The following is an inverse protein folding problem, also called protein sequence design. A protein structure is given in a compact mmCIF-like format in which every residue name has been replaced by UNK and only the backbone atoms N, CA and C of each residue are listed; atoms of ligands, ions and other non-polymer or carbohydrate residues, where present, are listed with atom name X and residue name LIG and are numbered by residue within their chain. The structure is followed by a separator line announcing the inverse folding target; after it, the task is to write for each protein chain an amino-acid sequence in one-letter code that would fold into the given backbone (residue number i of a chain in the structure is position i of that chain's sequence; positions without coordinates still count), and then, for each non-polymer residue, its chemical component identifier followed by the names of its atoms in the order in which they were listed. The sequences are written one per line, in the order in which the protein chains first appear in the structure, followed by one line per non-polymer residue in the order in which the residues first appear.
data_IF_753720275346
#
_entry.id   IF_753720275346
#
_cell.length_a   1.000
_cell.length_b   1.000
_cell.length_c   1.000
_cell.angle_alpha   90.00
_cell.angle_beta   90.00
_cell.angle_gamma   90.00
#
_symmetry.space_group_name_H-M   'P 1'
#
loop_
_entity.id
_entity.type
_entity.pdbx_description
1 polymer ?
#
# COMPACT_ATOMS: atom_id res chain seq x y z
N UNK A 1 40.02 1.08 -6.56
CA UNK A 1 38.38 0.55 -6.99
C UNK A 1 38.56 -1.11 -7.90
N UNK A 2 39.59 -1.75 -8.53
CA UNK A 2 39.73 -2.77 -8.99
C UNK A 2 39.68 -3.73 -8.08
N UNK A 3 40.28 -3.64 -7.53
CA UNK A 3 40.95 -4.36 -5.87
C UNK A 3 39.55 -4.66 -4.89
N UNK A 4 38.46 -3.57 -4.71
CA UNK A 4 37.46 -3.99 -4.13
C UNK A 4 36.77 -4.40 -4.75
N UNK A 5 36.23 -4.30 -5.96
CA UNK A 5 35.56 -5.12 -6.75
C UNK A 5 35.46 -6.85 -6.81
N UNK A 6 36.18 -6.79 -6.78
CA UNK A 6 37.37 -8.51 -6.86
C UNK A 6 36.87 -8.86 -5.53
N UNK A 7 37.25 -8.32 -4.18
CA UNK A 7 37.09 -8.68 -2.70
C UNK A 7 35.42 -8.98 -2.86
N UNK A 8 34.94 -7.75 -3.07
CA UNK A 8 33.32 -8.24 -2.56
C UNK A 8 32.78 -9.24 -3.57
N UNK A 9 33.17 -9.79 -4.69
CA UNK A 9 32.84 -10.83 -5.65
C UNK A 9 33.29 -12.25 -4.97
N UNK A 10 34.42 -11.85 -4.16
CA UNK A 10 35.01 -13.35 -3.27
C UNK A 10 33.83 -13.80 -2.23
N UNK A 11 33.00 -12.26 -1.72
CA UNK A 11 32.65 -12.29 -0.59
C UNK A 11 30.70 -12.60 -0.93
N UNK A 12 30.77 -12.84 -1.89
CA UNK A 12 29.22 -12.40 -2.61
C UNK A 12 29.40 -14.08 -2.71
N UNK A 13 30.46 -14.72 -3.58
CA UNK A 13 30.45 -16.38 -3.88
C UNK A 13 30.45 -17.29 -2.33
N UNK A 14 31.32 -16.50 -1.43
CA UNK A 14 31.30 -17.02 -0.25
C UNK A 14 29.99 -17.05 0.48
N UNK A 15 29.21 -16.22 0.67
CA UNK A 15 27.62 -16.17 0.78
C UNK A 15 26.71 -16.79 -0.37
N UNK A 16 26.83 -17.22 -1.29
CA UNK A 16 26.18 -18.22 -1.92
C UNK A 16 26.30 -19.28 -1.59
N UNK A 17 27.52 -19.73 -1.46
CA UNK A 17 28.12 -20.84 -0.82
C UNK A 17 27.80 -21.29 0.06
N UNK A 18 27.28 -20.29 0.87
CA UNK A 18 26.75 -20.62 2.66
C UNK A 18 28.33 -20.35 3.47
N UNK A 19 28.98 -20.11 2.83
CA UNK A 19 30.49 -20.42 3.27
C UNK A 19 30.43 -18.71 4.36
N UNK A 20 29.57 -18.61 5.67
CA UNK A 20 29.97 -17.65 6.40
C UNK A 20 31.13 -17.22 7.07
N UNK A 21 31.65 -18.58 7.44
CA UNK A 21 33.32 -18.63 8.28
C UNK A 21 34.05 -17.65 6.95
N UNK A 22 34.25 -17.99 5.89
CA UNK A 22 35.03 -17.74 4.80
C UNK A 22 34.84 -16.24 4.69
N UNK A 23 33.44 -15.77 3.90
CA UNK A 23 33.03 -14.55 3.97
C UNK A 23 33.06 -13.58 5.32
N UNK A 24 33.31 -13.74 6.65
CA UNK A 24 33.90 -13.48 7.67
C UNK A 24 35.27 -13.13 7.38
N UNK A 25 36.07 -13.84 7.24
CA UNK A 25 37.48 -13.42 7.44
C UNK A 25 37.97 -12.84 5.93
N UNK A 26 37.26 -12.65 5.03
CA UNK A 26 37.36 -12.27 3.79
C UNK A 26 37.26 -10.57 4.41
N UNK A 27 36.13 -9.80 4.67
CA UNK A 27 35.31 -9.07 5.61
C UNK A 27 36.38 -8.43 6.15
N UNK A 28 36.88 -9.07 7.19
CA UNK A 28 37.70 -8.74 8.41
C UNK A 28 39.16 -7.92 8.45
N UNK A 29 39.65 -9.12 7.46
CA UNK A 29 41.21 -8.62 6.68
C UNK A 29 41.47 -7.15 5.76
N UNK A 30 39.72 -7.26 4.85
CA UNK A 30 40.25 -6.38 3.96
C UNK A 30 39.61 -5.02 4.75
N UNK A 31 38.83 -5.15 5.57
CA UNK A 31 38.50 -3.68 6.80
C UNK A 31 39.82 -3.42 7.25
N UNK A 32 40.98 -4.26 7.71
CA UNK A 32 41.61 -4.40 8.20
C UNK A 32 42.93 -3.34 7.15
N UNK A 33 43.12 -3.98 6.30
CA UNK A 33 43.87 -3.67 4.83
C UNK A 33 43.41 -2.14 4.10
N UNK A 34 42.00 -2.22 3.92
CA UNK A 34 41.54 -1.05 2.93
C UNK A 34 40.83 0.21 4.10
N UNK A 35 40.76 -0.31 5.29
CA UNK A 35 39.40 0.37 6.21
C UNK A 35 38.19 0.28 5.28
N UNK A 36 37.60 1.73 6.15
CA UNK A 36 35.78 1.43 6.06
C UNK A 36 35.17 1.46 4.98
N UNK A 37 34.28 0.67 4.92
CA UNK A 37 33.46 0.25 2.63
C UNK A 37 32.19 -0.40 3.78
N UNK A 38 31.16 0.89 3.24
CA UNK A 38 29.99 0.48 3.11
C UNK A 38 29.39 -0.83 3.06
N UNK A 39 29.94 -1.37 1.87
CA UNK A 39 29.21 -2.96 1.03
C UNK A 39 30.22 -4.07 2.43
N UNK A 40 31.34 -4.11 3.07
CA UNK A 40 32.23 -4.70 4.20
C UNK A 40 30.98 -4.58 5.23
N UNK A 41 30.70 -3.73 5.87
CA UNK A 41 29.86 -3.69 7.14
C UNK A 41 28.07 -4.11 6.55
N UNK A 42 27.70 -3.88 5.48
CA UNK A 42 26.51 -4.23 5.15
C UNK A 42 26.56 -6.03 4.58
N UNK A 43 27.40 -6.50 4.01
CA UNK A 43 28.00 -7.69 4.20
C UNK A 43 28.24 -8.93 5.15
N UNK A 44 28.69 -7.60 6.69
CA UNK A 44 29.57 -8.40 7.90
C UNK A 44 28.13 -8.46 8.45
N UNK A 45 26.91 -7.65 8.21
CA UNK A 45 25.55 -7.30 8.93
C UNK A 45 24.59 -8.30 8.98
N UNK A 46 24.92 -9.09 7.41
CA UNK A 46 24.13 -10.15 6.88
C UNK A 46 24.50 -11.48 7.23
N UNK A 47 25.75 -12.00 8.10
CA UNK A 47 25.87 -12.99 8.36
C UNK A 47 26.06 -12.99 10.00
N UNK A 48 25.37 -11.72 10.76
CA UNK A 48 25.91 -11.41 12.40
C UNK A 48 24.26 -11.91 11.75
N UNK A 49 24.23 -12.94 13.45
CA UNK A 49 23.25 -13.32 14.04
C UNK A 49 22.10 -12.27 15.07
N UNK A 50 23.36 -11.74 15.86
CA UNK A 50 22.89 -11.09 17.16
C UNK A 50 22.25 -9.47 16.45
N UNK A 51 20.94 -9.16 16.72
CA UNK A 51 20.26 -8.05 16.10
C UNK A 51 21.05 -6.74 16.10
N UNK A 52 20.97 -6.54 17.36
CA UNK A 52 21.95 -5.28 17.88
C UNK A 52 22.61 -4.73 17.43
N UNK A 53 24.01 -6.20 16.58
CA UNK A 53 24.98 -6.13 16.19
C UNK A 53 24.93 -5.90 15.08
N UNK A 54 23.93 -6.56 14.00
CA UNK A 54 23.65 -6.21 13.09
C UNK A 54 22.83 -5.14 12.97
N UNK A 55 22.44 -4.47 13.78
CA UNK A 55 21.88 -2.80 13.45
C UNK A 55 22.69 -2.21 13.69
N UNK A 56 23.65 -2.19 14.34
CA UNK A 56 25.26 -1.63 14.35
C UNK A 56 25.81 -1.21 13.31
N UNK A 57 25.82 -2.81 13.13
CA UNK A 57 26.84 -2.63 11.69
C UNK A 57 25.95 -1.97 10.20
N UNK A 58 24.72 -2.04 9.89
CA UNK A 58 24.00 -1.74 8.93
C UNK A 58 24.52 0.16 9.05
N UNK A 59 24.04 0.31 10.37
CA UNK A 59 24.22 1.93 11.11
C UNK A 59 25.67 2.35 10.15
N UNK A 60 26.61 1.63 10.32
CA UNK A 60 28.10 1.51 9.88
C UNK A 60 28.07 1.78 8.21
N UNK A 61 27.70 1.13 8.18
CA UNK A 61 27.13 1.16 6.44
C UNK A 61 26.38 2.22 5.93
N UNK A 62 26.06 3.12 6.51
CA UNK A 62 25.01 4.01 6.25
C UNK A 62 25.95 5.76 6.53
N UNK A 63 26.60 5.14 7.99
CA UNK A 63 27.63 6.41 8.01
C UNK A 63 28.49 6.59 6.89
N UNK A 64 29.26 5.14 6.22
CA UNK A 64 29.82 5.67 5.52
C UNK A 64 29.54 5.94 3.96
N UNK A 65 27.89 5.51 3.54
CA UNK A 65 27.54 5.56 2.38
C UNK A 65 25.80 5.82 2.85
N UNK A 66 25.19 7.41 3.02
CA UNK A 66 23.91 7.85 3.49
C UNK A 66 23.06 7.55 1.97
N UNK A 67 23.39 6.92 0.99
CA UNK A 67 22.46 6.63 -0.10
C UNK A 67 22.79 5.10 -0.20
N UNK A 68 22.60 4.32 0.70
CA UNK A 68 22.52 2.84 0.64
C UNK A 68 21.14 2.16 0.77
N UNK A 69 20.26 2.08 -0.63
CA UNK A 69 19.48 1.63 -0.13
C UNK A 69 19.00 0.88 0.54
N UNK A 70 19.70 -0.54 0.36
CA UNK A 70 19.87 -1.71 0.81
C UNK A 70 19.64 -1.68 2.53
N UNK A 71 20.95 -0.92 2.67
CA UNK A 71 21.48 -0.50 4.13
C UNK A 71 19.90 -0.57 4.48
N UNK A 72 19.17 0.89 4.45
CA UNK A 72 18.33 1.15 5.13
C UNK A 72 16.75 -0.15 5.34
N UNK A 73 16.68 -0.54 3.99
CA UNK A 73 16.10 -1.44 4.38
C UNK A 73 16.16 -2.58 5.24
N UNK A 74 17.38 -3.12 5.10
CA UNK A 74 18.11 -4.48 6.18
C UNK A 74 17.93 -3.78 7.62
N UNK A 75 18.28 -2.29 8.08
CA UNK A 75 18.28 -2.24 9.21
C UNK A 75 16.63 -1.80 9.88
N UNK A 76 15.80 -1.03 8.87
CA UNK A 76 14.34 -0.76 9.20
C UNK A 76 13.48 -2.48 9.28
N UNK A 77 14.30 -3.75 8.91
CA UNK A 77 13.99 -4.93 9.40
C UNK A 77 14.53 -5.36 10.59
N UNK A 78 15.64 -5.19 10.77
CA UNK A 78 16.14 -5.54 11.88
C UNK A 78 15.20 -4.62 13.25
N UNK A 79 15.35 -3.32 12.95
CA UNK A 79 14.39 -2.58 13.92
C UNK A 79 12.89 -2.68 14.15
N UNK A 80 12.30 -3.22 13.23
CA UNK A 80 11.03 -4.05 13.06
C UNK A 80 11.11 -5.61 14.46
N UNK A 81 11.80 -6.30 14.41
CA UNK A 81 12.45 -7.77 14.76
C UNK A 81 12.66 -7.37 16.48
N UNK A 82 13.12 -6.10 16.37
CA UNK A 82 13.65 -5.52 17.99
C UNK A 82 12.72 -4.73 18.99
N UNK A 83 11.33 -4.64 17.39
CA UNK A 83 9.99 -4.29 17.85
C UNK A 83 10.21 -2.43 17.80
N UNK A 84 11.35 -2.00 17.33
CA UNK A 84 11.91 -0.66 16.92
C UNK A 84 10.74 0.39 16.65
N UNK A 85 9.56 0.36 15.97
CA UNK A 85 8.76 0.48 14.63
C UNK A 85 8.94 2.05 14.55
N UNK A 86 9.24 2.49 15.41
CA UNK A 86 9.50 4.33 15.00
C UNK A 86 10.74 4.11 14.13
N UNK A 87 12.06 3.67 14.62
CA UNK A 87 13.20 3.51 13.99
C UNK A 87 13.08 2.42 12.42
N UNK A 88 12.08 1.50 12.66
CA UNK A 88 11.91 0.82 11.14
C UNK A 88 10.98 1.58 10.27
N UNK A 89 10.24 2.20 10.73
CA UNK A 89 9.24 3.38 9.87
C UNK A 89 10.37 4.74 9.16
N UNK A 90 11.34 5.50 9.80
CA UNK A 90 12.53 6.38 9.56
C UNK A 90 13.13 5.72 8.53
N UNK A 91 13.39 4.39 8.65
CA UNK A 91 14.30 3.81 7.29
C UNK A 91 13.64 3.29 6.39
N UNK A 92 12.71 2.65 6.13
CA UNK A 92 11.65 2.35 5.40
C UNK A 92 11.65 4.10 4.78
N UNK A 93 11.04 4.88 5.65
CA UNK A 93 11.05 6.30 4.50
C UNK A 93 12.14 6.95 3.94
N UNK A 94 13.41 6.47 4.26
CA UNK A 94 14.19 7.03 3.65
C UNK A 94 14.72 6.37 2.41
N UNK A 95 14.42 5.01 2.68
CA UNK A 95 14.43 4.02 1.29
C UNK A 95 13.55 4.66 0.30
N UNK A 96 12.50 4.84 0.48
CA UNK A 96 11.45 5.58 -0.19
C UNK A 96 11.85 6.80 -0.99
N UNK A 97 12.39 8.01 0.15
CA UNK A 97 12.85 8.43 -0.74
C UNK A 97 14.44 8.18 -1.77
N UNK A 98 14.97 7.83 -1.81
CA UNK A 98 16.19 7.04 -2.23
C UNK A 98 15.69 6.54 -3.20
N UNK A 99 14.73 5.80 -3.38
CA UNK A 99 13.88 5.08 -4.52
C UNK A 99 12.66 5.01 -4.26
N UNK A 100 11.71 5.56 -5.27
CA UNK A 100 9.92 5.89 -4.96
C UNK A 100 9.30 4.91 -5.72
N UNK A 101 10.33 4.45 -6.58
CA UNK A 101 9.35 2.78 -6.66
C UNK A 101 10.62 1.60 -6.40
N UNK A 102 10.35 1.44 -5.41
CA UNK A 102 10.86 0.20 -3.96
C UNK A 102 9.85 -0.11 -3.78
N UNK A 103 9.11 -1.05 -4.18
CA UNK A 103 8.13 -1.66 -3.94
C UNK A 103 8.14 -2.73 -2.37
N UNK A 104 9.38 -2.86 -2.17
CA UNK A 104 9.65 -3.62 -1.19
C UNK A 104 9.95 -2.53 -0.07
N UNK A 105 10.07 -1.82 0.27
CA UNK A 105 10.11 -0.68 1.28
C UNK A 105 8.86 -0.81 1.40
N UNK A 106 8.16 0.18 0.60
CA UNK A 106 6.50 0.12 0.81
C UNK A 106 6.04 -1.24 1.55
N UNK A 107 6.05 -2.04 1.28
CA UNK A 107 5.50 -3.34 1.79
C UNK A 107 5.80 -3.70 3.04
N UNK A 108 7.72 -3.31 3.44
CA UNK A 108 7.95 -3.55 4.41
C UNK A 108 7.50 -2.47 5.47
N UNK A 109 7.59 -1.14 5.23
CA UNK A 109 6.73 -0.08 5.80
C UNK A 109 5.37 -0.42 6.21
N UNK A 110 4.18 -0.72 5.23
CA UNK A 110 3.52 -1.68 5.64
C UNK A 110 2.69 -2.64 6.70
N UNK A 111 4.24 -3.10 6.80
CA UNK A 111 4.25 -4.87 7.78
C UNK A 111 4.49 -3.87 8.97
N UNK A 112 4.78 -2.92 9.08
CA UNK A 112 5.62 -2.18 10.10
C UNK A 112 4.31 -1.70 10.67
N UNK A 113 3.44 -0.70 10.39
CA UNK A 113 2.10 -0.06 10.55
C UNK A 113 1.18 -1.16 10.73
N UNK A 114 1.13 -2.33 9.85
CA UNK A 114 -0.20 -3.94 10.43
C UNK A 114 0.70 -3.84 11.93
N UNK A 115 2.00 -3.98 12.38
CA UNK A 115 2.14 -4.82 13.55
C UNK A 115 2.00 -3.18 15.19
N UNK A 116 2.09 -2.14 14.24
CA UNK A 116 1.37 -1.04 14.55
C UNK A 116 -0.25 -0.99 14.93
N UNK A 117 -0.50 -1.77 14.65
CA UNK A 117 -1.81 -1.69 14.48
C UNK A 117 -2.97 -0.27 13.26
N UNK A 118 -1.84 -0.20 12.69
CA UNK A 118 -2.31 1.26 11.45
C UNK A 118 -2.66 0.38 10.66
N UNK A 119 -3.81 -0.20 10.26
CA UNK A 119 -4.26 -0.90 9.04
C UNK A 119 -4.37 0.05 7.94
N UNK A 120 -5.29 1.13 8.18
CA UNK A 120 -4.98 2.19 6.79
C UNK A 120 -3.89 2.57 6.40
N UNK A 121 -2.87 3.03 7.40
CA UNK A 121 -1.40 3.10 6.68
C UNK A 121 -0.66 1.91 5.88
N UNK A 122 -0.85 0.68 6.91
CA UNK A 122 -0.87 -0.75 6.18
C UNK A 122 -0.98 -0.66 4.69
N UNK A 123 -2.74 -0.77 4.65
CA UNK A 123 -3.65 -1.25 3.41
C UNK A 123 -2.80 0.12 2.14
N UNK A 124 -2.35 1.52 2.91
CA UNK A 124 -1.92 2.32 2.13
C UNK A 124 -0.39 2.17 1.01
N UNK A 125 0.56 1.81 1.88
CA UNK A 125 1.64 1.01 1.89
C UNK A 125 2.09 -0.33 0.72
N UNK A 126 0.70 -1.52 1.11
CA UNK A 126 0.44 -2.54 0.58
C UNK A 126 -0.07 -2.39 -1.03
N UNK A 127 -1.07 -1.48 -1.18
CA UNK A 127 -1.67 -0.78 -2.36
C UNK A 127 -0.46 -0.33 -3.52
N UNK A 128 0.34 0.31 -2.69
CA UNK A 128 1.52 0.88 -3.70
C UNK A 128 2.78 -0.01 -4.13
N UNK A 129 3.10 -0.67 -3.02
CA UNK A 129 3.71 -2.28 -3.41
C UNK A 129 3.01 -3.31 -4.65
N UNK A 130 1.67 -2.93 -4.63
CA UNK A 130 1.27 -3.80 -5.75
C UNK A 130 1.42 -3.31 -6.89
N UNK A 131 0.93 -2.14 -6.81
CA UNK A 131 0.92 -0.58 -7.95
C UNK A 131 2.36 -0.61 -8.83
N UNK A 132 2.99 -0.93 -7.83
CA UNK A 132 4.62 -0.81 -8.41
C UNK A 132 5.09 -2.48 -9.39
N UNK A 133 4.53 -3.30 -8.30
CA UNK A 133 5.05 -4.60 -8.84
C UNK A 133 3.77 -5.48 -8.74
N UNK A 134 2.87 -5.92 -9.88
CA UNK A 134 1.64 -6.42 -9.67
C UNK A 134 1.25 -7.25 -8.84
N UNK A 135 3.02 -8.55 -9.19
CA UNK A 135 3.13 -9.67 -9.06
C UNK A 135 3.82 -9.93 -7.99
N UNK A 136 3.83 -8.76 -6.85
CA UNK A 136 4.36 -9.09 -5.59
C UNK A 136 4.04 -9.51 -4.55
N UNK A 137 3.61 -11.26 -4.44
CA UNK A 137 2.74 -12.16 -3.84
C UNK A 137 3.25 -11.90 -2.11
N UNK A 138 4.06 -11.26 -2.13
CA UNK A 138 4.09 -10.90 -0.37
C UNK A 138 3.01 -9.61 0.00
N UNK A 139 3.42 -8.48 -1.32
CA UNK A 139 2.23 -7.61 -0.13
C UNK A 139 0.57 -8.06 -0.52
N UNK A 140 0.44 -8.43 -1.73
CA UNK A 140 -0.79 -9.20 -1.92
C UNK A 140 -1.04 -10.37 -0.68
N UNK A 141 -0.69 -10.59 0.00
CA UNK A 141 -0.51 -12.05 1.08
C UNK A 141 -1.10 -10.71 2.40
N UNK A 142 0.10 -9.99 2.41
CA UNK A 142 0.05 -9.10 3.65
C UNK A 142 -1.20 -8.05 3.74
N UNK A 143 -1.60 -7.92 2.51
CA UNK A 143 -2.59 -6.85 2.00
C UNK A 143 -3.94 -7.76 2.84
N UNK A 144 -4.35 -9.26 2.23
CA UNK A 144 -5.37 -10.41 2.38
C UNK A 144 -5.33 -10.64 4.11
N UNK A 145 -3.84 -10.72 4.54
CA UNK A 145 -3.88 -10.30 6.17
C UNK A 145 -5.21 -9.78 6.99
N UNK A 146 -4.58 -8.19 6.70
CA UNK A 146 -5.41 -7.63 7.13
C UNK A 146 -6.92 -7.59 7.27
N UNK A 147 -7.64 -7.92 5.89
CA UNK A 147 -8.88 -8.48 5.82
C UNK A 147 -9.03 -9.41 7.01
N UNK A 148 -8.57 -10.32 6.58
CA UNK A 148 -8.69 -11.80 7.47
C UNK A 148 -8.63 -11.32 9.32
N UNK A 149 -7.92 -10.50 9.79
CA UNK A 149 -7.90 -9.97 11.35
C UNK A 149 -8.70 -9.15 11.48
N UNK A 150 -8.91 -8.18 10.31
CA UNK A 150 -10.24 -6.85 10.76
C UNK A 150 -11.71 -7.58 10.64
N UNK A 151 -12.16 -8.43 9.75
CA UNK A 151 -13.01 -9.23 9.66
C UNK A 151 -13.14 -10.15 10.52
N UNK A 152 -12.42 -10.52 11.49
CA UNK A 152 -12.74 -11.65 12.70
C UNK A 152 -12.84 -11.24 13.90
N UNK A 153 -12.31 -9.78 13.82
CA UNK A 153 -12.55 -8.85 15.32
C UNK A 153 -14.22 -8.10 15.02
N UNK A 154 -14.81 -8.31 14.28
CA UNK A 154 -16.74 -7.64 13.71
C UNK A 154 -16.08 -5.90 13.35
N UNK A 155 -15.24 -5.88 12.91
CA UNK A 155 -14.87 -4.27 12.34
C UNK A 155 -15.14 -4.72 10.53
N UNK A 156 -16.07 -4.87 10.01
CA UNK A 156 -16.85 -4.75 8.82
C UNK A 156 -16.85 -3.44 8.53
N UNK A 157 -17.06 -2.54 9.48
CA UNK A 157 -17.63 -0.67 9.13
C UNK A 157 -15.66 -0.34 8.93
N UNK A 158 -14.87 -0.52 9.67
CA UNK A 158 -13.76 -0.50 8.71
C UNK A 158 -13.32 -0.75 7.33
N UNK A 159 -13.44 -2.01 7.01
CA UNK A 159 -13.41 -2.23 5.28
C UNK A 159 -14.25 -1.71 4.72
N UNK A 160 -15.47 -1.27 5.16
CA UNK A 160 -16.62 -0.49 4.40
C UNK A 160 -15.85 0.34 3.99
N UNK A 161 -15.67 1.83 5.24
CA UNK A 161 -15.20 2.81 4.88
C UNK A 161 -14.02 2.87 4.42
N UNK A 162 -13.20 2.04 4.32
CA UNK A 162 -11.75 1.96 3.43
C UNK A 162 -12.09 2.00 2.15
N UNK A 163 -12.58 0.76 1.58
CA UNK A 163 -13.03 0.59 0.20
C UNK A 163 -14.14 1.91 -0.10
N UNK A 164 -14.94 2.19 0.57
CA UNK A 164 -15.90 3.57 0.22
C UNK A 164 -14.76 4.54 -0.23
N UNK A 165 -13.91 4.84 0.57
CA UNK A 165 -12.94 5.92 0.66
C UNK A 165 -11.49 6.15 -0.87
N UNK A 166 -11.57 5.10 -0.85
CA UNK A 166 -10.97 4.70 -2.08
C UNK A 166 -11.41 4.46 -3.86
N UNK A 167 -12.95 4.14 -3.52
CA UNK A 167 -13.80 4.38 -4.46
C UNK A 167 -14.35 6.39 -5.06
N UNK A 168 -14.32 6.23 -3.84
CA UNK A 168 -14.96 8.06 -4.14
C UNK A 168 -13.38 8.53 -4.78
N UNK A 169 -12.31 8.36 -4.12
CA UNK A 169 -11.29 9.12 -4.87
C UNK A 169 -10.89 8.67 -6.12
N UNK A 170 -11.08 7.93 -6.30
CA UNK A 170 -11.25 7.14 -7.52
C UNK A 170 -12.13 7.82 -9.36
N UNK A 171 -13.11 7.74 -8.60
CA UNK A 171 -14.20 8.65 -8.87
C UNK A 171 -13.56 10.25 -9.34
N UNK A 172 -13.16 11.07 -8.30
CA UNK A 172 -12.99 12.24 -8.39
C UNK A 172 -11.43 12.17 -8.86
N UNK A 173 -10.48 11.48 -9.26
CA UNK A 173 -9.78 11.20 -10.11
C UNK A 173 -9.96 10.57 -11.58
N UNK A 174 -11.13 9.87 -11.79
CA UNK A 174 -11.39 9.64 -13.25
C UNK A 174 -11.05 8.28 -13.60
N UNK A 175 -10.73 7.54 -12.54
CA UNK A 175 -10.31 6.35 -12.56
C UNK A 175 -11.72 5.52 -11.91
N UNK A 176 -12.63 5.72 -13.37
CA UNK A 176 -13.65 5.00 -13.15
C UNK A 176 -13.75 3.51 -13.02
N UNK A 177 -13.10 2.55 -13.71
CA UNK A 177 -13.23 1.21 -13.81
C UNK A 177 -12.82 0.59 -12.29
N UNK A 178 -11.60 1.20 -11.52
CA UNK A 178 -11.09 1.27 -9.93
C UNK A 178 -12.28 1.46 -9.47
N UNK A 179 -13.05 2.72 -9.28
CA UNK A 179 -13.81 3.07 -8.59
C UNK A 179 -15.13 2.34 -8.59
N UNK A 180 -15.18 1.38 -9.80
CA UNK A 180 -16.45 0.62 -9.37
C UNK A 180 -16.07 -0.95 -8.83
N UNK A 181 -14.77 -1.27 -8.73
CA UNK A 181 -14.23 -2.54 -8.22
C UNK A 181 -14.22 -2.09 -6.82
N UNK A 182 -13.66 -0.72 -5.90
CA UNK A 182 -13.72 -0.09 -5.02
C UNK A 182 -14.73 -0.30 -4.19
N UNK A 183 -15.69 0.62 -4.90
CA UNK A 183 -17.34 0.61 -4.67
C UNK A 183 -18.05 -0.76 -4.66
N UNK A 184 -17.73 -1.73 -5.51
CA UNK A 184 -18.42 -2.87 -5.34
C UNK A 184 -17.83 -3.42 -4.46
N UNK A 185 -16.89 -3.40 -3.59
CA UNK A 185 -16.18 -4.12 -1.93
C UNK A 185 -16.89 -3.42 -0.69
N UNK A 186 -16.86 -2.27 -1.06
CA UNK A 186 -17.48 -1.32 -0.40
C UNK A 186 -19.26 -1.58 0.03
N UNK A 187 -20.33 -1.76 -1.21
CA UNK A 187 -21.24 -2.48 -0.50
C UNK A 187 -21.39 -3.85 -0.62
N UNK A 188 -20.15 -4.80 -0.64
CA UNK A 188 -20.42 -6.10 -0.29
C UNK A 188 -20.35 -6.16 1.24
N UNK A 189 -19.47 -5.42 1.75
CA UNK A 189 -19.70 -5.12 3.20
C UNK A 189 -20.75 -4.46 3.88
N UNK A 190 -21.17 -3.20 2.98
CA UNK A 190 -22.14 -3.23 3.58
C UNK A 190 -23.60 -2.08 2.39
N UNK A 191 -24.32 -3.52 2.45
CA UNK A 191 -25.07 -3.65 1.26
C UNK A 191 -26.21 -2.71 1.75
N UNK A 192 -26.13 -1.27 2.44
CA UNK A 192 -26.86 -0.29 2.88
C UNK A 192 -26.05 0.97 2.74
N UNK A 193 -25.20 0.83 2.42
CA UNK A 193 -23.73 2.11 2.28
C UNK A 193 -24.56 2.98 0.92
N UNK A 194 -25.73 4.16 0.92
CA UNK A 194 -26.13 4.73 0.04
C UNK A 194 -25.25 5.27 -0.55
N UNK A 195 -24.38 6.34 0.01
CA UNK A 195 -23.13 6.42 -0.53
C UNK A 195 -22.55 5.81 -1.84
N UNK A 196 -22.54 4.59 -0.93
CA UNK A 196 -21.66 3.94 -2.19
C UNK A 196 -22.30 3.51 -3.60
N UNK A 197 -23.39 3.02 -3.52
CA UNK A 197 -24.18 3.24 -4.28
C UNK A 197 -24.57 4.14 -5.75
N UNK A 198 -24.40 5.67 -4.77
CA UNK A 198 -24.16 7.38 -5.51
C UNK A 198 -23.49 6.79 -5.99
N UNK A 199 -21.68 6.88 -5.52
CA UNK A 199 -20.42 7.17 -6.44
C UNK A 199 -20.19 5.87 -7.39
N UNK A 200 -21.09 4.98 -7.24
CA UNK A 200 -20.81 3.66 -8.60
C UNK A 200 -21.80 4.15 -9.56
N UNK A 201 -22.80 4.56 -9.15
CA UNK A 201 -24.57 5.54 -10.10
C UNK A 201 -22.81 6.22 -11.37
N UNK A 202 -22.60 7.23 -10.74
CA UNK A 202 -21.71 7.83 -11.50
C UNK A 202 -20.44 7.55 -12.25
N UNK A 203 -19.54 6.59 -11.39
CA UNK A 203 -18.82 5.56 -11.64
C UNK A 203 -19.32 5.03 -13.37
N UNK A 204 -20.03 4.65 -13.36
CA UNK A 204 -20.87 3.87 -14.22
C UNK A 204 -21.21 4.74 -15.58
N UNK A 205 -22.12 5.68 -15.09
CA UNK A 205 -22.50 6.53 -16.08
C UNK A 205 -21.09 7.03 -17.06
N UNK A 206 -20.20 7.28 -16.25
CA UNK A 206 -18.79 7.70 -16.93
C UNK A 206 -18.13 6.61 -17.79
N UNK A 207 -18.78 5.85 -17.57
CA UNK A 207 -18.08 4.85 -18.58
C UNK A 207 -19.22 4.23 -19.51
N UNK A 208 -20.16 4.85 -19.50
CA UNK A 208 -21.23 4.21 -20.26
C UNK A 208 -21.78 3.38 -20.19
N UNK A 209 -22.07 3.24 -18.54
CA UNK A 209 -23.05 2.06 -18.30
C UNK A 209 -24.40 2.32 -18.15
N UNK A 210 -24.91 2.98 -18.71
CA UNK A 210 -26.42 3.74 -18.49
C UNK A 210 -27.33 3.48 -17.68
N UNK A 211 -27.34 2.02 -18.03
CA UNK A 211 -28.64 0.93 -16.75
C UNK A 211 -27.91 0.87 -15.69
N UNK A 212 -26.68 0.58 -15.40
CA UNK A 212 -26.37 0.50 -14.35
C UNK A 212 -26.13 1.26 -13.52
N UNK A 213 -25.83 2.65 -14.25
CA UNK A 213 -25.95 3.95 -13.29
C UNK A 213 -27.28 4.32 -12.82
N UNK A 214 -28.41 3.89 -13.24
CA UNK A 214 -29.73 4.15 -13.06
C UNK A 214 -30.41 3.32 -12.19
N UNK A 215 -29.63 1.69 -12.16
CA UNK A 215 -29.93 1.30 -10.50
C UNK A 215 -29.35 1.25 -9.87
N UNK A 216 -28.29 2.01 -9.55
CA UNK A 216 -27.32 2.65 -8.84
C UNK A 216 -28.09 3.93 -8.27
N UNK A 217 -28.69 4.80 -8.37
CA UNK A 217 -28.95 5.77 -8.16
C UNK A 217 -30.33 5.27 -7.75
N UNK A 218 -30.91 4.62 -8.15
CA UNK A 218 -32.18 4.19 -7.99
C UNK A 218 -32.34 3.71 -6.13
N UNK A 219 -31.15 2.61 -6.07
CA UNK A 219 -30.49 2.01 -4.95
C UNK A 219 -30.39 3.22 -3.77
N UNK A 220 -29.55 4.09 -4.11
CA UNK A 220 -29.12 5.23 -2.87
C UNK A 220 -30.27 5.73 -2.97
N UNK A 221 -31.35 6.03 -3.79
CA UNK A 221 -32.33 6.74 -3.73
C UNK A 221 -33.20 5.84 -2.25
N UNK A 222 -33.65 4.68 -2.19
CA UNK A 222 -34.39 3.43 -2.04
C UNK A 222 -33.46 4.08 -0.21
N UNK A 223 -32.55 3.75 -0.10
CA UNK A 223 -31.96 3.84 1.23
C UNK A 223 -31.68 4.88 1.56
N UNK A 224 -31.76 5.87 0.97
CA UNK A 224 -31.37 7.48 1.67
C UNK A 224 -31.87 8.90 0.58
N UNK A 225 -33.80 8.33 1.05
CA UNK A 225 -34.80 9.36 -0.14
C UNK A 225 -34.63 10.66 0.29
N UNK A 226 -33.43 11.31 1.17
CA UNK A 226 -33.00 12.63 1.15
C UNK A 226 -31.93 13.07 0.15
N UNK A 227 -31.34 12.41 -0.40
CA UNK A 227 -30.03 12.26 -1.44
C UNK A 227 -30.03 12.83 -2.46
N UNK A 228 -30.40 14.60 -2.58
CA UNK A 228 -30.68 15.32 -3.43
C UNK A 228 -29.95 14.89 -5.04
N UNK A 229 -28.12 14.75 -5.11
CA UNK A 229 -27.57 14.22 -6.04
C UNK A 229 -27.78 13.21 -6.63
N UNK A 230 -28.72 12.41 -6.38
CA UNK A 230 -29.16 11.14 -6.85
C UNK A 230 -30.01 11.10 -7.38
N UNK A 231 -31.08 11.51 -6.96
CA UNK A 231 -32.07 12.33 -7.86
C UNK A 231 -31.93 12.98 -9.03
N UNK A 232 -31.36 14.19 -8.79
CA UNK A 232 -30.45 15.05 -9.57
C UNK A 232 -29.74 14.51 -10.80
N UNK A 233 -29.14 12.93 -10.55
CA UNK A 233 -28.12 12.83 -11.09
C UNK A 233 -28.96 11.23 -12.09
N UNK A 234 -30.02 10.99 -11.62
CA UNK A 234 -30.97 9.88 -12.17
C UNK A 234 -31.51 10.69 -13.20
N UNK A 235 -31.93 11.71 -12.81
CA UNK A 235 -33.16 12.79 -13.75
C UNK A 235 -32.39 12.94 -14.97
N UNK A 236 -30.89 13.40 -14.37
CA UNK A 236 -30.39 13.95 -15.88
C UNK A 236 -29.71 12.64 -16.85
N UNK A 237 -30.21 11.96 -16.00
CA UNK A 237 -29.57 9.89 -17.22
C UNK A 237 -30.54 10.09 -17.91
N UNK A 238 -31.52 9.48 -17.37
CA UNK A 238 -33.14 9.60 -18.30
C UNK A 238 -33.98 10.49 -18.80
N UNK A 239 -33.29 11.64 -19.03
CA UNK A 239 -33.57 13.14 -19.13
C UNK A 239 -34.71 12.87 -20.95
N UNK A 240 -33.72 12.66 -21.69
CA UNK A 240 -34.18 11.80 -22.93
C UNK A 240 -35.07 10.61 -23.46
N UNK A 241 -34.68 9.38 -22.52
CA UNK A 241 -35.18 8.23 -23.07
C UNK A 241 -36.68 8.50 -21.95
N UNK A 242 -37.12 9.03 -20.51
CA UNK A 242 -38.12 9.27 -20.33
C UNK A 242 -38.40 10.15 -19.35
N UNK A 243 -38.69 11.58 -20.27
CA UNK A 243 -38.56 13.14 -19.80
C UNK A 243 -39.68 13.06 -18.33
N UNK A 244 -40.52 11.96 -18.42
CA UNK A 244 -42.20 11.57 -17.35
C UNK A 244 -41.23 12.61 -15.74
N UNK A 245 -40.76 10.74 -15.74
CA UNK A 245 -39.49 10.66 -14.12
C UNK A 245 -38.64 11.33 -14.17
N UNK A 246 -38.09 12.24 -15.19
CA UNK A 246 -36.52 12.99 -15.50
C UNK A 246 -37.38 14.30 -14.51
N UNK A 247 -38.72 14.34 -14.55
CA UNK A 247 -38.93 15.90 -14.20
C UNK A 247 -39.73 15.32 -12.82
N UNK A 248 -40.36 14.25 -12.85
CA UNK A 248 -40.00 13.53 -11.00
C UNK A 248 -39.39 13.52 -10.15
N UNK A 249 -37.86 13.06 -11.26
CA UNK A 249 -36.53 13.28 -10.08
C UNK A 249 -36.24 14.47 -9.88
N UNK A 250 -36.36 15.71 -10.63
CA UNK A 250 -35.90 17.04 -10.37
C UNK A 250 -36.92 17.55 -9.64
N UNK A 251 -38.25 17.38 -9.43
CA UNK A 251 -39.13 18.07 -8.42
C UNK A 251 -39.02 17.65 -6.89
N UNK A 252 -38.11 15.98 -6.97
CA UNK A 252 -38.11 16.12 -5.41
C UNK A 252 -36.94 16.48 -5.35
N UNK A 253 -36.23 16.42 -6.20
CA UNK A 253 -34.44 17.32 -5.99
C UNK A 253 -34.80 18.55 -5.12
N UNK A 254 -35.64 19.34 -6.45
CA UNK A 254 -35.94 21.12 -5.48
C UNK A 254 -36.66 20.76 -4.37
N UNK A 255 -37.74 20.01 -3.72
CA UNK A 255 -38.90 19.60 -2.84
C UNK A 255 -37.55 19.34 -1.64
N UNK A 256 -36.79 18.84 -1.78
CA UNK A 256 -35.35 18.31 -0.52
C UNK A 256 -34.28 19.65 -0.78
N UNK A 257 -34.10 20.56 -1.37
CA UNK A 257 -33.22 21.67 -1.05
C UNK A 257 -33.65 22.63 -0.11
#
# INVERSE_FOLDING_TARGET
MKDKNKVIKRIVNALNANDYDSARKIIENDLKRLGCSDEYYFYLALITENLEKKRELYTKAIEVNPDFLDAYINRGLVNNELQDYENSLADYDRAIELDSRCALAYNNRGYTKYKMKDYKGALSDYNRAILLNPKFQMALDNKAQIFQDVCIKDDEDFVEKYYLSLGIADVNSGAFPDAIRNLDEAIRFNPKSDIAYFYKGIACHSVGKDEEAYQNYTKAIELNKKMIDAYFNRGQLIFNTNPKLALDDFVSAVALD
#
